data_IF_328836806400
#
_entry.id   IF_328836806400
#
_cell.length_a   1.000
_cell.length_b   1.000
_cell.length_c   1.000
_cell.angle_alpha   90.00
_cell.angle_beta   90.00
_cell.angle_gamma   90.00
#
_symmetry.space_group_name_H-M   'P 1'
#
loop_
_entity.id
_entity.type
_entity.pdbx_description
1 polymer ?
#
# COMPACT_ATOMS: atom_id res chain seq x y z
N UNK A 1 47.33 -27.66 46.04
CA UNK A 1 46.65 -28.01 44.71
C UNK A 1 45.37 -27.33 44.75
N UNK A 2 44.83 -26.56 44.49
CA UNK A 2 42.99 -26.11 44.66
C UNK A 2 41.98 -26.77 44.47
N UNK A 3 41.12 -27.10 45.14
CA UNK A 3 39.92 -27.61 45.10
C UNK A 3 38.94 -26.19 44.58
N UNK A 4 38.94 -26.80 43.35
CA UNK A 4 37.89 -25.09 42.85
C UNK A 4 36.70 -25.76 42.48
N UNK A 5 35.73 -25.36 43.58
CA UNK A 5 34.24 -26.16 43.56
C UNK A 5 33.35 -25.35 42.45
N UNK A 6 32.86 -26.12 41.41
CA UNK A 6 32.29 -25.69 40.79
C UNK A 6 30.52 -25.28 41.49
N UNK A 7 30.31 -23.66 40.84
CA UNK A 7 29.13 -23.33 41.88
C UNK A 7 27.89 -23.37 40.62
N UNK A 8 27.15 -23.77 40.82
CA UNK A 8 25.57 -23.59 39.80
C UNK A 8 25.24 -22.47 40.04
N UNK A 9 25.09 -21.71 38.62
CA UNK A 9 24.69 -20.38 38.85
C UNK A 9 23.13 -20.11 37.77
N UNK A 10 22.04 -20.74 37.14
CA UNK A 10 20.83 -21.50 37.19
C UNK A 10 20.11 -22.61 37.73
N UNK A 11 18.78 -22.42 37.18
CA UNK A 11 18.09 -23.35 37.90
C UNK A 11 17.73 -24.63 37.39
N UNK A 12 18.92 -25.21 36.54
CA UNK A 12 19.17 -26.33 36.10
C UNK A 12 20.78 -26.63 35.60
N UNK A 13 21.26 -25.87 36.42
CA UNK A 13 22.52 -26.45 36.37
C UNK A 13 23.36 -28.14 37.28
N UNK A 14 23.27 -28.87 36.68
CA UNK A 14 23.79 -30.22 37.29
C UNK A 14 24.93 -30.55 36.83
N UNK A 15 25.39 -31.07 37.89
CA UNK A 15 27.16 -31.14 37.45
C UNK A 15 27.09 -32.64 36.26
N UNK A 16 27.34 -31.97 34.73
CA UNK A 16 26.92 -33.29 33.78
C UNK A 16 27.57 -34.83 33.76
N UNK A 17 29.11 -34.69 34.24
CA UNK A 17 29.56 -35.80 35.06
C UNK A 17 29.66 -36.74 36.16
N UNK A 18 27.85 -36.56 37.25
CA UNK A 18 27.15 -36.64 37.83
C UNK A 18 25.89 -37.37 36.55
N UNK A 19 25.73 -37.37 36.02
CA UNK A 19 24.21 -37.96 34.83
C UNK A 19 24.92 -38.46 34.11
N UNK A 20 26.19 -38.87 33.53
CA UNK A 20 26.46 -39.50 32.29
C UNK A 20 26.68 -41.09 33.32
N UNK A 21 25.53 -41.91 32.69
CA UNK A 21 25.79 -43.21 33.20
C UNK A 21 26.50 -43.19 32.15
N UNK A 22 28.08 -44.39 32.57
CA UNK A 22 28.81 -44.49 31.29
C UNK A 22 28.45 -45.77 30.79
N UNK A 23 28.16 -45.72 29.57
CA UNK A 23 27.69 -46.87 28.64
C UNK A 23 28.19 -48.21 28.78
N UNK A 24 27.96 -48.77 29.38
CA UNK A 24 28.38 -50.39 29.13
C UNK A 24 27.60 -50.98 28.21
N UNK A 25 28.64 -51.77 27.49
CA UNK A 25 28.20 -52.85 26.22
C UNK A 25 27.03 -53.49 26.18
N UNK A 26 26.83 -54.01 27.54
CA UNK A 26 25.99 -54.74 27.86
C UNK A 26 24.37 -54.20 28.64
N UNK A 27 23.28 -53.61 28.23
CA UNK A 27 22.39 -53.28 29.09
C UNK A 27 21.30 -53.48 28.03
N UNK A 28 20.88 -54.52 28.72
CA UNK A 28 19.46 -55.05 28.40
C UNK A 28 18.78 -54.36 29.37
N UNK A 29 17.99 -53.25 28.92
CA UNK A 29 17.06 -51.82 29.59
C UNK A 29 16.81 -52.23 30.74
N UNK A 30 17.46 -51.39 31.25
CA UNK A 30 17.66 -51.25 33.11
C UNK A 30 15.72 -50.71 33.87
N UNK A 31 15.06 -50.92 33.37
CA UNK A 31 13.49 -50.79 34.40
C UNK A 31 13.94 -50.94 35.92
N UNK A 32 13.56 -49.83 36.47
CA UNK A 32 13.24 -49.53 38.09
C UNK A 32 12.20 -50.55 38.66
N UNK A 33 12.79 -51.56 39.70
CA UNK A 33 11.27 -52.10 40.18
C UNK A 33 10.22 -51.72 39.86
N UNK A 34 9.88 -50.23 40.46
CA UNK A 34 8.79 -49.19 40.15
C UNK A 34 8.45 -48.95 38.96
N UNK A 35 9.09 -48.73 38.05
CA UNK A 35 8.18 -48.78 36.51
C UNK A 35 7.90 -50.23 35.58
N UNK A 36 8.60 -51.24 36.71
CA UNK A 36 8.21 -52.63 35.88
C UNK A 36 7.01 -53.07 36.48
N UNK A 37 6.14 -52.64 37.53
CA UNK A 37 5.47 -53.33 38.57
C UNK A 37 4.11 -52.74 38.61
N UNK A 38 4.51 -51.13 38.67
CA UNK A 38 3.54 -50.07 38.39
C UNK A 38 2.72 -49.53 36.63
N UNK A 39 2.45 -50.39 35.78
CA UNK A 39 1.90 -49.56 34.86
C UNK A 39 0.35 -49.07 35.17
N UNK A 40 0.12 -48.06 34.12
CA UNK A 40 -0.87 -47.65 34.33
C UNK A 40 -2.02 -48.82 34.15
N UNK A 41 -3.18 -48.60 34.41
CA UNK A 41 -4.57 -49.30 34.81
C UNK A 41 -5.23 -49.42 33.22
N UNK A 42 -4.65 -50.19 32.85
CA UNK A 42 -5.51 -50.93 31.68
C UNK A 42 -7.19 -50.65 31.90
N UNK A 43 -7.26 -49.45 30.80
CA UNK A 43 -8.98 -48.90 31.41
C UNK A 43 -10.43 -49.84 31.03
N UNK A 44 -10.18 -50.82 31.62
CA UNK A 44 -11.76 -51.89 31.23
C UNK A 44 -12.91 -50.80 30.90
N UNK A 45 -13.36 -50.35 29.53
CA UNK A 45 -13.91 -49.81 29.10
C UNK A 45 -15.44 -50.63 29.33
N UNK A 46 -15.74 -50.84 30.28
CA UNK A 46 -17.19 -51.22 30.86
C UNK A 46 -17.96 -49.84 30.46
N UNK A 47 -19.02 -49.60 29.62
CA UNK A 47 -19.91 -48.94 28.94
C UNK A 47 -20.81 -48.54 30.19
N UNK A 48 -20.81 -47.40 30.54
CA UNK A 48 -21.34 -46.72 31.92
C UNK A 48 -23.14 -46.66 31.40
N UNK A 49 -23.09 -46.43 30.45
CA UNK A 49 -24.20 -45.38 29.90
C UNK A 49 -25.01 -46.90 28.66
N UNK A 50 -26.63 -46.90 28.80
CA UNK A 50 -27.44 -47.81 28.10
C UNK A 50 -27.33 -47.26 26.19
N UNK A 51 -27.28 -48.22 25.54
CA UNK A 51 -27.36 -47.92 24.29
C UNK A 51 -28.08 -46.53 23.90
N UNK A 52 -29.99 -46.87 24.66
CA UNK A 52 -30.74 -45.86 24.06
C UNK A 52 -30.22 -44.36 24.91
N UNK A 53 -29.28 -44.28 26.26
CA UNK A 53 -29.16 -42.92 26.18
C UNK A 53 -27.83 -42.16 25.78
N UNK A 54 -27.00 -43.20 25.34
CA UNK A 54 -25.96 -42.75 24.57
C UNK A 54 -26.23 -42.38 23.23
N UNK A 55 -27.20 -43.17 22.40
CA UNK A 55 -27.59 -42.53 21.10
C UNK A 55 -28.39 -40.64 21.25
N UNK A 56 -29.34 -41.20 22.25
CA UNK A 56 -29.75 -39.22 22.74
C UNK A 56 -29.28 -38.56 23.02
N UNK A 57 -27.58 -38.55 23.30
CA UNK A 57 -26.85 -37.61 23.86
C UNK A 57 -25.91 -37.19 22.68
N UNK A 58 -25.52 -38.83 21.91
CA UNK A 58 -24.40 -38.47 20.79
C UNK A 58 -25.87 -37.23 19.52
N UNK A 59 -27.29 -37.61 19.56
CA UNK A 59 -27.89 -37.04 19.08
C UNK A 59 -28.29 -35.32 19.59
N UNK A 60 -28.32 -35.13 21.20
CA UNK A 60 -28.11 -33.54 21.33
C UNK A 60 -27.17 -33.24 21.19
N UNK A 61 -25.54 -33.37 21.31
CA UNK A 61 -24.66 -32.89 20.56
C UNK A 61 -24.54 -32.51 19.48
N UNK A 62 -24.96 -33.55 18.46
CA UNK A 62 -24.28 -33.06 17.31
C UNK A 62 -25.28 -32.14 16.91
N UNK A 63 -26.80 -31.67 17.41
CA UNK A 63 -27.49 -30.76 17.21
C UNK A 63 -27.16 -29.38 17.80
N UNK A 64 -26.45 -29.56 18.95
CA UNK A 64 -25.87 -28.13 19.35
C UNK A 64 -24.48 -27.56 19.05
N UNK A 65 -23.67 -28.74 18.60
CA UNK A 65 -22.87 -28.40 17.27
C UNK A 65 -22.92 -28.02 16.23
N UNK A 66 -24.45 -28.31 15.48
CA UNK A 66 -24.51 -27.45 14.52
C UNK A 66 -25.16 -26.76 15.07
N UNK A 67 -25.84 -26.28 15.46
CA UNK A 67 -26.49 -24.62 15.94
C UNK A 67 -25.71 -23.86 16.29
N UNK A 68 -24.57 -23.92 16.67
CA UNK A 68 -23.39 -22.89 17.51
C UNK A 68 -22.84 -22.75 16.26
N UNK A 69 -22.41 -23.49 15.10
CA UNK A 69 -21.35 -23.68 13.46
C UNK A 69 -22.51 -23.17 13.18
N UNK A 70 -23.47 -22.91 12.97
CA UNK A 70 -24.73 -22.32 12.33
C UNK A 70 -24.20 -20.71 12.82
N UNK A 71 -24.38 -20.40 13.95
CA UNK A 71 -24.62 -18.95 14.92
C UNK A 71 -23.11 -18.42 14.33
N UNK A 72 -22.01 -19.42 14.67
CA UNK A 72 -20.33 -18.72 14.42
C UNK A 72 -20.14 -18.44 12.64
N UNK A 73 -20.93 -18.89 11.77
CA UNK A 73 -20.91 -19.26 9.99
C UNK A 73 -22.24 -18.00 9.99
N UNK A 74 -22.92 -17.14 10.53
CA UNK A 74 -23.43 -16.40 10.22
C UNK A 74 -22.38 -15.19 9.70
N UNK A 75 -22.82 -14.36 8.56
CA UNK A 75 -22.02 -13.32 7.89
C UNK A 75 -21.79 -12.45 9.16
N UNK A 76 -20.52 -12.24 9.56
CA UNK A 76 -20.52 -10.88 10.46
C UNK A 76 -20.68 -9.72 9.50
N UNK A 77 -21.57 -8.63 9.79
CA UNK A 77 -21.89 -7.19 9.31
C UNK A 77 -20.31 -7.03 9.27
N UNK A 78 -19.85 -6.84 8.04
CA UNK A 78 -19.06 -6.20 7.65
C UNK A 78 -19.20 -4.65 7.40
N UNK A 79 -17.97 -4.25 8.62
CA UNK A 79 -18.29 -2.61 8.84
C UNK A 79 -17.14 -2.75 7.66
N UNK A 80 -18.57 -1.76 6.70
CA UNK A 80 -17.80 -0.75 5.66
C UNK A 80 -16.52 0.41 6.12
N UNK A 81 -15.73 0.13 6.39
CA UNK A 81 -14.31 1.06 6.57
C UNK A 81 -14.71 1.44 5.56
N UNK A 82 -14.89 3.10 5.79
CA UNK A 82 -14.78 3.97 4.80
C UNK A 82 -14.29 5.36 5.33
N UNK A 83 -13.28 5.99 5.24
CA UNK A 83 -12.88 7.06 5.82
C UNK A 83 -14.15 8.53 5.21
N UNK A 84 -14.18 9.47 5.75
CA UNK A 84 -14.74 10.82 5.12
C UNK A 84 -14.56 11.61 3.73
N UNK A 85 -12.65 10.97 3.99
CA UNK A 85 -12.05 11.15 2.75
C UNK A 85 -12.37 10.42 1.47
N UNK A 86 -12.09 9.08 1.41
CA UNK A 86 -13.23 8.11 0.66
C UNK A 86 -14.39 8.30 -0.10
N UNK A 87 -15.30 9.12 0.34
CA UNK A 87 -16.89 9.00 0.13
C UNK A 87 -16.66 10.58 -0.34
N UNK A 88 -15.93 11.69 0.23
CA UNK A 88 -16.00 13.30 0.04
C UNK A 88 -15.02 13.64 -1.15
N UNK A 89 -13.92 13.16 -1.52
CA UNK A 89 -12.68 13.38 -2.33
C UNK A 89 -12.32 12.56 -3.07
N UNK A 90 -12.18 11.40 -3.14
CA UNK A 90 -12.27 10.04 -3.48
C UNK A 90 -13.06 9.73 -4.89
N UNK A 91 -13.06 10.71 -6.12
CA UNK A 91 -13.86 10.47 -6.81
C UNK A 91 -12.62 9.82 -7.99
N UNK A 92 -13.10 8.34 -7.73
CA UNK A 92 -12.44 7.21 -8.82
C UNK A 92 -12.79 7.30 -10.58
N UNK A 93 -14.04 7.99 -10.66
CA UNK A 93 -13.84 8.66 -11.89
C UNK A 93 -13.27 10.06 -12.38
N UNK A 94 -12.71 10.68 -11.60
CA UNK A 94 -11.93 11.64 -11.84
C UNK A 94 -10.63 11.46 -12.80
N UNK A 95 -10.52 11.55 -14.55
CA UNK A 95 -9.85 11.85 -15.40
C UNK A 95 -8.86 13.01 -15.21
N UNK A 96 -7.80 13.28 -14.82
CA UNK A 96 -7.28 14.18 -15.17
C UNK A 96 -7.40 14.77 -16.56
N UNK A 97 -8.06 16.15 -16.64
CA UNK A 97 -7.85 16.25 -18.50
C UNK A 97 -6.68 16.93 -18.91
N UNK A 98 -5.61 16.28 -18.47
CA UNK A 98 -4.29 16.59 -19.12
C UNK A 98 -3.98 14.71 -19.63
N UNK A 99 -4.61 14.34 -19.66
CA UNK A 99 -4.67 12.98 -20.24
C UNK A 99 -5.70 13.49 -21.86
N UNK A 100 -5.82 14.35 -21.88
CA UNK A 100 -6.93 14.56 -23.42
C UNK A 100 -6.15 15.73 -24.00
N UNK A 101 -5.21 16.26 -23.54
CA UNK A 101 -4.60 17.80 -24.25
C UNK A 101 -3.77 16.45 -25.71
N UNK A 102 -3.48 15.60 -26.07
CA UNK A 102 -2.93 14.72 -26.87
C UNK A 102 -3.99 14.86 -27.93
N UNK A 103 -5.70 14.74 -27.81
CA UNK A 103 -6.41 14.07 -28.78
C UNK A 103 -6.64 14.69 -29.88
N UNK A 104 -6.62 16.34 -30.14
CA UNK A 104 -6.84 16.98 -31.37
C UNK A 104 -5.85 18.12 -32.15
N UNK A 105 -5.06 17.29 -32.49
CA UNK A 105 -3.71 17.61 -33.07
C UNK A 105 -4.42 18.72 -34.40
N UNK A 106 -5.38 18.55 -34.99
CA UNK A 106 -6.51 19.45 -35.76
C UNK A 106 -6.81 20.78 -35.40
N UNK A 107 -7.21 20.59 -33.90
CA UNK A 107 -7.33 21.91 -33.34
C UNK A 107 -6.23 22.38 -33.22
N UNK A 108 -5.57 22.02 -32.31
CA UNK A 108 -4.28 22.59 -31.98
C UNK A 108 -3.43 23.11 -33.42
N UNK A 109 -3.29 22.54 -34.64
CA UNK A 109 -3.11 23.22 -35.73
C UNK A 109 -3.90 24.38 -36.41
N UNK A 110 -4.92 24.69 -35.72
CA UNK A 110 -6.04 25.54 -36.37
C UNK A 110 -6.23 26.46 -35.35
N UNK A 111 -6.09 26.33 -33.96
CA UNK A 111 -5.63 27.33 -33.26
C UNK A 111 -4.93 27.62 -31.89
N UNK A 112 -3.44 27.77 -32.80
CA UNK A 112 -2.50 27.54 -32.09
C UNK A 112 -2.04 28.47 -30.62
N UNK A 113 -2.22 27.98 -29.65
CA UNK A 113 -2.07 28.38 -28.33
C UNK A 113 -1.10 29.35 -27.89
N UNK A 114 0.09 29.36 -29.03
CA UNK A 114 1.17 30.50 -28.38
C UNK A 114 1.18 31.45 -29.26
N UNK A 115 0.70 31.35 -30.76
CA UNK A 115 0.75 31.75 -32.17
C UNK A 115 0.09 32.76 -31.98
N UNK A 116 -1.15 33.20 -31.80
CA UNK A 116 -1.94 33.81 -32.37
C UNK A 116 -1.90 35.05 -31.10
N UNK A 117 -1.57 36.68 -31.58
CA UNK A 117 -1.58 37.58 -30.55
C UNK A 117 -2.45 37.43 -29.66
N UNK A 118 -2.39 38.29 -28.37
CA UNK A 118 -3.37 38.07 -27.13
C UNK A 118 -4.68 39.28 -27.15
N UNK A 119 -5.58 38.78 -27.18
CA UNK A 119 -7.27 39.06 -27.46
C UNK A 119 -6.93 40.51 -25.89
N UNK A 120 -6.90 41.49 -26.29
CA UNK A 120 -7.11 42.74 -25.49
C UNK A 120 -7.59 43.89 -26.27
N UNK A 121 -8.29 44.63 -25.78
CA UNK A 121 -8.82 46.03 -26.10
C UNK A 121 -8.05 46.71 -26.98
N UNK A 122 -6.71 46.82 -26.77
CA UNK A 122 -5.62 47.95 -27.53
C UNK A 122 -5.65 47.39 -29.15
N UNK A 123 -5.68 45.76 -28.89
CA UNK A 123 -5.28 45.08 -30.53
C UNK A 123 -6.39 45.05 -30.88
N UNK A 124 -7.90 44.99 -30.69
CA UNK A 124 -9.31 44.86 -31.08
C UNK A 124 -9.27 46.21 -31.88
N UNK A 125 -8.75 47.79 -30.92
CA UNK A 125 -9.27 48.99 -31.16
C UNK A 125 -8.02 49.57 -31.79
N UNK A 126 -7.20 48.86 -32.66
CA UNK A 126 -5.68 49.58 -33.54
C UNK A 126 -6.00 50.14 -34.41
N UNK A 127 -6.97 49.90 -35.26
CA UNK A 127 -7.43 51.27 -36.00
C UNK A 127 -7.94 52.04 -36.14
N UNK A 128 -8.65 52.56 -34.47
CA UNK A 128 -8.82 53.81 -33.84
C UNK A 128 -8.20 54.45 -33.05
N UNK A 129 -7.43 53.70 -32.76
CA UNK A 129 -5.93 54.70 -31.72
C UNK A 129 -5.22 55.95 -32.89
N UNK A 130 -5.37 56.96 -32.38
CA UNK A 130 -4.22 58.16 -32.36
C UNK A 130 -3.01 58.04 -32.21
N UNK A 131 -2.33 58.69 -33.06
CA UNK A 131 -0.69 58.56 -32.76
C UNK A 131 0.20 57.24 -33.32
N UNK A 132 -0.61 56.43 -33.45
CA UNK A 132 0.24 54.88 -34.04
C UNK A 132 1.77 55.34 -34.38
N UNK A 133 2.58 54.18 -34.14
CA UNK A 133 3.91 54.40 -35.44
C UNK A 133 3.61 52.76 -36.01
N UNK A 134 3.84 53.17 -37.01
CA UNK A 134 4.40 51.75 -38.31
C UNK A 134 4.90 50.59 -37.35
N UNK A 135 4.07 49.64 -37.03
CA UNK A 135 4.86 48.28 -36.55
C UNK A 135 6.09 47.96 -37.52
N UNK A 136 7.01 47.12 -36.99
CA UNK A 136 7.46 46.16 -37.59
C UNK A 136 7.34 44.87 -38.32
N UNK A 137 6.59 44.55 -37.25
CA UNK A 137 5.77 43.43 -37.40
C UNK A 137 4.01 43.45 -37.66
N UNK A 138 3.36 42.64 -38.21
CA UNK A 138 1.97 42.63 -37.88
C UNK A 138 1.71 41.63 -36.98
N UNK A 139 2.06 40.65 -36.41
CA UNK A 139 2.02 39.97 -35.11
C UNK A 139 2.00 40.49 -34.17
N UNK A 140 3.38 41.74 -34.17
CA UNK A 140 3.56 42.17 -32.77
C UNK A 140 3.15 44.24 -33.11
N UNK A 141 1.91 44.30 -33.10
CA UNK A 141 1.52 45.95 -33.76
C UNK A 141 1.72 47.13 -32.63
N UNK A 142 2.23 46.72 -30.90
CA UNK A 142 2.99 47.65 -30.46
C UNK A 142 4.52 47.35 -29.61
N UNK A 143 4.89 47.04 -31.22
CA UNK A 143 6.48 46.76 -30.66
C UNK A 143 6.93 48.22 -31.22
N UNK A 144 7.69 49.15 -30.08
CA UNK A 144 8.21 50.25 -30.36
C UNK A 144 8.84 50.38 -31.75
N UNK A 145 8.82 51.50 -32.47
CA UNK A 145 9.34 51.61 -33.43
C UNK A 145 10.61 53.17 -33.66
N UNK A 146 11.59 52.58 -33.34
CA UNK A 146 12.70 53.82 -33.39
C UNK A 146 13.25 54.25 -34.21
N UNK A 147 12.87 54.21 -35.63
CA UNK A 147 13.43 54.42 -37.16
C UNK A 147 13.38 56.16 -37.05
N UNK A 148 12.39 56.80 -36.63
CA UNK A 148 12.89 58.40 -36.63
C UNK A 148 13.29 58.88 -35.58
N UNK A 149 13.83 58.49 -34.40
CA UNK A 149 14.57 58.98 -33.17
C UNK A 149 16.12 58.21 -33.15
N UNK A 150 16.42 57.00 -33.83
CA UNK A 150 17.49 57.11 -33.90
C UNK A 150 18.63 57.90 -34.82
N UNK A 151 19.52 58.06 -34.64
CA UNK A 151 20.89 58.82 -35.04
C UNK A 151 21.15 58.43 -36.33
N UNK A 152 21.78 58.80 -37.39
CA UNK A 152 21.69 58.56 -38.54
C UNK A 152 22.86 57.68 -38.86
N UNK A 153 23.87 57.74 -37.85
CA UNK A 153 25.54 56.77 -37.54
C UNK A 153 24.49 55.32 -37.58
N UNK A 154 23.57 54.77 -37.31
CA UNK A 154 23.40 53.52 -36.51
C UNK A 154 21.89 53.56 -37.74
N UNK A 155 21.71 53.84 -38.44
CA UNK A 155 20.44 53.58 -39.61
C UNK A 155 21.22 53.30 -40.93
N UNK A 156 22.31 53.92 -40.77
CA UNK A 156 23.18 52.99 -42.27
C UNK A 156 23.83 51.95 -42.38
N UNK A 157 23.67 51.43 -41.29
CA UNK A 157 24.80 49.73 -40.49
C UNK A 157 23.57 49.16 -40.86
N UNK A 158 22.62 49.39 -40.75
CA UNK A 158 21.78 48.03 -40.27
C UNK A 158 20.68 47.86 -42.19
N UNK A 159 20.95 46.25 -42.76
CA UNK A 159 20.88 45.87 -43.87
C UNK A 159 19.15 46.01 -43.76
N UNK A 160 18.58 46.38 -44.57
CA UNK A 160 17.14 47.17 -44.94
C UNK A 160 16.34 45.23 -45.49
N UNK A 161 15.76 45.13 -44.81
CA UNK A 161 14.87 44.02 -44.98
C UNK A 161 13.58 44.19 -45.17
N UNK A 162 13.17 44.57 -46.48
CA UNK A 162 12.28 44.36 -47.18
C UNK A 162 10.53 43.09 -46.70
#
# INVERSE_FOLDING_TARGET
MGDDGFIAQHRSDSRQWLTKMQSHPDTSVWSSVSDSTFAPPDKFKVKTVGRRQELIERFFWQQLTEEALQKLHQPLKVEKYSSEYDGSFNDEEFTPSSAQLNKNTNLYKKYPLYKDPPLSYWLQNKQNIQGITTPPDYLQPFKKNTAFSKPLEEILDEPHSF
#
